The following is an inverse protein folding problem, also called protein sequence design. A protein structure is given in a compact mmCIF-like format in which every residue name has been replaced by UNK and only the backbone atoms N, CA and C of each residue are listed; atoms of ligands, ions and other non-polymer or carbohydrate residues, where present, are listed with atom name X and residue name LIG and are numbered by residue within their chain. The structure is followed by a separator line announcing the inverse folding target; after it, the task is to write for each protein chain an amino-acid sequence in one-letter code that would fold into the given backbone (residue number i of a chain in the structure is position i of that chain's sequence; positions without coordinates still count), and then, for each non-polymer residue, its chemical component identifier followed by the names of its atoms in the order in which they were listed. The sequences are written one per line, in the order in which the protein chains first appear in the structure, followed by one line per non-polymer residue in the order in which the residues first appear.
data_IF_242407235031
#
_entry.id   IF_242407235031
#
_cell.length_a   1.000
_cell.length_b   1.000
_cell.length_c   1.000
_cell.angle_alpha   90.00
_cell.angle_beta   90.00
_cell.angle_gamma   90.00
#
_symmetry.space_group_name_H-M   'P 1'
#
loop_
_entity.id
_entity.type
_entity.pdbx_description
1 polymer ?
#
# COMPACT_ATOMS: atom_id res chain seq x y z
N UNK A 1 -35.40 -39.99 -56.16
CA UNK A 1 -36.91 -40.24 -55.22
C UNK A 1 -36.38 -40.26 -54.04
N UNK A 2 -36.57 -38.97 -53.17
CA UNK A 2 -37.45 -38.71 -52.52
C UNK A 2 -37.22 -39.38 -50.70
N UNK A 3 -36.34 -38.80 -49.82
CA UNK A 3 -36.89 -39.15 -48.62
C UNK A 3 -36.24 -37.35 -47.85
N UNK A 4 -36.88 -36.93 -47.58
CA UNK A 4 -37.33 -35.98 -46.87
C UNK A 4 -37.08 -36.31 -44.71
N UNK A 5 -36.31 -35.98 -43.62
CA UNK A 5 -37.00 -35.49 -43.08
C UNK A 5 -36.01 -34.52 -42.04
N UNK A 6 -36.58 -33.43 -41.54
CA UNK A 6 -35.30 -32.72 -40.78
C UNK A 6 -35.43 -32.68 -39.39
N UNK A 7 -35.08 -31.87 -38.20
CA UNK A 7 -34.70 -31.66 -37.10
C UNK A 7 -34.11 -32.79 -36.02
N UNK A 8 -33.50 -32.09 -35.59
CA UNK A 8 -33.03 -31.78 -34.15
C UNK A 8 -32.04 -30.62 -34.09
N UNK A 9 -32.38 -29.85 -33.06
CA UNK A 9 -31.57 -28.58 -32.73
C UNK A 9 -30.97 -28.89 -31.45
N UNK A 10 -29.75 -29.18 -31.01
CA UNK A 10 -29.34 -29.13 -30.01
C UNK A 10 -28.12 -27.59 -29.32
N UNK A 11 -28.54 -27.26 -28.87
CA UNK A 11 -27.69 -26.23 -28.09
C UNK A 11 -27.62 -26.77 -26.69
N UNK A 12 -26.52 -26.64 -26.77
CA UNK A 12 -25.83 -27.67 -25.97
C UNK A 12 -25.15 -26.07 -24.92
N UNK A 13 -26.38 -25.97 -23.98
CA UNK A 13 -25.67 -24.93 -23.14
C UNK A 13 -24.82 -25.15 -22.10
N UNK A 14 -23.65 -25.04 -21.91
CA UNK A 14 -22.73 -25.54 -20.48
C UNK A 14 -22.57 -24.56 -19.46
N UNK A 15 -23.66 -24.53 -18.58
CA UNK A 15 -23.18 -23.82 -17.46
C UNK A 15 -22.53 -24.30 -16.50
N UNK A 16 -21.34 -23.77 -16.79
CA UNK A 16 -20.55 -23.80 -15.56
C UNK A 16 -20.59 -22.98 -14.34
N UNK A 17 -21.27 -23.96 -13.30
CA UNK A 17 -21.68 -23.60 -12.25
C UNK A 17 -20.00 -23.01 -11.70
N UNK A 18 -19.64 -21.56 -11.44
CA UNK A 18 -18.70 -20.91 -10.73
C UNK A 18 -18.94 -21.36 -9.28
N UNK A 19 -18.86 -22.00 -8.42
CA UNK A 19 -18.78 -21.88 -6.76
C UNK A 19 -17.95 -21.42 -6.47
N UNK A 20 -17.88 -19.47 -5.94
CA UNK A 20 -17.26 -18.70 -5.85
C UNK A 20 -17.19 -19.17 -4.10
N UNK A 21 -16.35 -20.24 -3.58
CA UNK A 21 -15.94 -20.15 -2.39
C UNK A 21 -15.58 -18.53 -1.90
N UNK A 22 -16.34 -18.04 -1.15
CA UNK A 22 -16.30 -16.76 -0.73
C UNK A 22 -15.73 -17.36 1.10
N UNK A 23 -14.43 -16.66 0.42
CA UNK A 23 -13.31 -17.24 1.83
C UNK A 23 -14.12 -15.68 2.85
N UNK A 24 -14.54 -16.41 3.90
CA UNK A 24 -15.30 -15.68 5.28
C UNK A 24 -14.41 -14.80 5.68
N UNK A 25 -13.58 -13.48 5.30
CA UNK A 25 -13.04 -12.95 6.24
C UNK A 25 -13.44 -13.38 7.71
N UNK A 26 -12.99 -13.46 8.94
CA UNK A 26 -13.29 -13.54 10.16
C UNK A 26 -13.39 -12.31 10.31
N UNK A 27 -14.49 -11.78 10.70
CA UNK A 27 -15.10 -10.37 11.33
C UNK A 27 -14.23 -10.28 12.73
N UNK A 28 -13.49 -9.62 13.01
CA UNK A 28 -13.14 -9.10 13.73
C UNK A 28 -11.32 -9.31 14.34
N UNK A 29 -10.72 -9.81 13.56
CA UNK A 29 -9.16 -10.22 13.42
C UNK A 29 -8.47 -9.43 12.22
N UNK A 30 -7.63 -8.50 12.50
CA UNK A 30 -6.63 -7.31 12.07
C UNK A 30 -5.01 -8.34 12.17
N UNK A 31 -4.28 -7.68 11.07
CA UNK A 31 -2.88 -8.41 10.77
C UNK A 31 -2.22 -7.35 10.96
N UNK A 32 -1.26 -6.58 11.64
CA UNK A 32 -0.04 -5.81 12.08
C UNK A 32 1.30 -6.51 11.00
N UNK A 33 1.12 -5.41 10.22
CA UNK A 33 2.47 -5.66 9.44
C UNK A 33 3.63 -4.75 9.87
N UNK A 34 4.76 -5.10 10.29
CA UNK A 34 5.83 -3.95 10.37
C UNK A 34 7.01 -4.53 9.30
N UNK A 35 7.05 -2.94 8.87
CA UNK A 35 8.03 -2.83 7.29
C UNK A 35 8.71 -1.84 7.53
N UNK A 36 9.90 -2.72 6.73
CA UNK A 36 10.92 -1.53 6.56
C UNK A 36 11.20 -1.29 5.00
N UNK A 37 11.35 0.28 4.81
CA UNK A 37 11.64 0.73 3.73
C UNK A 37 12.15 1.88 3.19
N UNK A 38 13.46 1.42 1.86
CA UNK A 38 14.66 2.16 2.37
C UNK A 38 14.64 2.53 0.48
N UNK A 39 15.65 3.51 0.28
CA UNK A 39 15.93 4.44 -1.35
C UNK A 39 16.84 2.65 -1.63
N UNK A 40 16.91 2.04 -2.83
CA UNK A 40 17.85 1.49 -3.57
C UNK A 40 18.71 2.03 -4.10
N UNK A 41 20.03 3.24 -3.13
CA UNK A 41 20.80 3.58 -3.84
C UNK A 41 22.10 3.08 -3.13
N UNK A 42 22.89 2.61 -3.25
CA UNK A 42 24.14 1.54 -3.08
C UNK A 42 24.80 1.84 -1.90
N UNK A 43 24.89 0.94 -1.35
CA UNK A 43 25.45 0.50 0.35
C UNK A 43 26.61 1.01 0.29
N UNK A 44 26.56 2.39 0.51
CA UNK A 44 27.43 3.15 1.28
C UNK A 44 27.33 3.86 2.59
N UNK A 45 27.51 2.59 3.85
CA UNK A 45 27.50 2.98 5.23
C UNK A 45 27.59 4.74 5.62
N UNK A 46 26.05 5.28 5.47
CA UNK A 46 26.25 6.38 5.86
C UNK A 46 26.30 6.25 6.93
N UNK A 47 26.49 7.68 7.98
CA UNK A 47 26.42 7.81 9.19
C UNK A 47 25.28 8.25 9.39
N UNK A 48 24.73 7.97 10.64
CA UNK A 48 23.19 8.52 10.99
C UNK A 48 22.59 9.92 10.73
N UNK A 49 23.97 10.58 10.86
CA UNK A 49 23.86 12.41 10.41
C UNK A 49 23.43 12.69 9.22
N UNK A 50 23.85 11.36 7.93
CA UNK A 50 23.55 11.71 6.28
C UNK A 50 22.63 10.78 5.64
N UNK A 51 21.43 10.69 6.78
CA UNK A 51 20.21 10.02 6.58
C UNK A 51 18.81 11.03 6.37
N UNK A 52 18.90 12.09 6.66
CA UNK A 52 18.26 13.45 6.18
C UNK A 52 18.92 14.18 5.26
N UNK A 53 18.02 14.20 3.71
CA UNK A 53 18.25 14.98 2.99
C UNK A 53 17.32 15.60 2.46
N UNK A 54 17.71 17.08 1.85
CA UNK A 54 16.34 18.38 1.41
C UNK A 54 15.52 17.89 0.42
N UNK A 55 16.77 17.00 0.08
CA UNK A 55 15.88 16.46 -1.52
C UNK A 55 15.05 15.17 -1.33
N UNK A 56 13.84 14.69 -2.37
CA UNK A 56 13.18 13.79 -2.17
C UNK A 56 14.01 12.34 -2.78
N UNK A 57 14.43 11.49 -2.03
CA UNK A 57 15.13 10.20 -2.75
C UNK A 57 14.64 9.94 -4.22
N UNK A 58 15.04 8.85 -4.87
CA UNK A 58 14.41 8.07 -6.05
C UNK A 58 13.66 7.47 -6.13
N UNK A 59 12.51 7.25 -7.06
CA UNK A 59 11.08 6.91 -6.94
C UNK A 59 11.18 5.14 -6.23
N UNK A 60 12.20 4.41 -6.59
CA UNK A 60 11.83 3.43 -5.88
C UNK A 60 12.91 2.87 -4.99
N UNK A 61 11.63 2.25 -3.91
CA UNK A 61 12.44 1.41 -2.48
C UNK A 61 12.38 -0.13 -2.27
N UNK A 62 13.54 0.09 -1.71
CA UNK A 62 13.41 -1.86 -1.09
C UNK A 62 12.31 -1.57 -0.02
N UNK A 63 11.18 -3.11 -0.09
CA UNK A 63 10.75 -2.80 0.89
C UNK A 63 10.85 -4.46 1.65
N UNK A 64 10.67 -4.52 2.74
CA UNK A 64 11.03 -5.51 3.34
C UNK A 64 10.11 -5.85 4.28
N UNK A 65 8.95 -6.76 4.84
CA UNK A 65 8.50 -7.17 6.03
C UNK A 65 9.69 -7.23 7.12
N UNK A 66 9.38 -7.25 8.31
CA UNK A 66 10.44 -7.21 9.15
C UNK A 66 9.47 -8.77 10.17
N UNK A 67 7.85 -8.48 10.48
CA UNK A 67 7.22 -8.78 11.48
C UNK A 67 5.61 -8.70 11.15
N UNK A 68 4.87 -9.62 11.59
CA UNK A 68 3.43 -9.98 11.16
C UNK A 68 2.64 -10.77 12.41
N UNK A 69 2.12 -9.68 12.40
CA UNK A 69 1.31 -9.90 14.34
C UNK A 69 -0.03 -10.35 13.82
N UNK A 70 -0.79 -10.94 14.46
CA UNK A 70 -2.48 -10.76 14.56
C UNK A 70 -2.61 -9.95 16.48
N UNK A 71 -3.63 -9.20 15.82
CA UNK A 71 -4.08 -8.32 16.80
C UNK A 71 -5.73 -8.37 16.62
N UNK A 72 -6.01 -7.98 18.38
CA UNK A 72 -7.75 -8.37 18.15
C UNK A 72 -8.41 -6.81 17.74
N UNK A 73 -7.44 -5.87 17.98
CA UNK A 73 -7.86 -4.61 17.52
C UNK A 73 -8.43 -4.60 15.97
N UNK A 74 -9.66 -3.74 15.35
CA UNK A 74 -10.21 -3.98 14.41
C UNK A 74 -9.15 -2.10 13.41
N UNK A 75 -9.15 -2.31 11.83
CA UNK A 75 -8.40 -1.45 11.40
C UNK A 75 -8.92 -0.18 11.48
N UNK A 76 -8.53 0.73 11.74
CA UNK A 76 -8.78 2.40 11.97
C UNK A 76 -9.48 2.39 10.48
N UNK A 77 -11.10 2.68 10.78
CA UNK A 77 -11.66 3.15 9.62
C UNK A 77 -11.40 4.62 8.88
N UNK A 78 -11.21 4.54 8.22
CA UNK A 78 -10.83 6.29 7.15
C UNK A 78 -11.93 6.12 6.65
N UNK A 79 -12.48 7.55 6.83
CA UNK A 79 -13.44 8.37 6.58
C UNK A 79 -13.03 9.46 5.21
N UNK A 80 -13.06 8.73 4.16
CA UNK A 80 -12.96 9.80 3.07
C UNK A 80 -11.54 10.81 2.84
N UNK A 81 -10.30 9.80 3.04
CA UNK A 81 -8.99 10.53 2.78
C UNK A 81 -8.80 11.35 1.69
N UNK A 82 -8.92 12.77 2.16
CA UNK A 82 -8.31 13.18 1.14
C UNK A 82 -6.64 13.06 0.50
N UNK A 83 -6.07 13.06 -0.56
CA UNK A 83 -4.82 13.01 -0.65
C UNK A 83 -3.91 14.18 -0.50
N UNK A 84 -2.78 13.73 -0.39
CA UNK A 84 -1.68 15.04 0.19
C UNK A 84 -0.40 14.31 -0.25
N UNK A 85 0.14 14.75 -1.22
CA UNK A 85 1.37 14.45 -1.16
C UNK A 85 2.46 14.39 -0.13
N UNK A 86 2.45 14.46 1.27
CA UNK A 86 2.69 14.00 2.62
C UNK A 86 2.68 13.14 2.79
N UNK A 87 1.35 12.05 2.27
CA UNK A 87 0.94 10.63 2.34
C UNK A 87 1.80 9.49 1.78
N UNK A 88 1.76 8.50 2.26
CA UNK A 88 2.27 7.08 1.75
C UNK A 88 0.73 6.15 1.64
N UNK A 89 0.80 5.74 0.61
CA UNK A 89 -0.73 5.03 0.21
C UNK A 89 -0.14 3.55 -0.21
N UNK A 90 -0.98 2.30 0.93
CA UNK A 90 -0.33 1.35 0.52
C UNK A 90 -1.71 0.32 0.18
N UNK A 91 -1.65 -0.14 -0.75
CA UNK A 91 -2.62 -1.09 -1.25
C UNK A 91 -2.50 -2.54 -1.34
N UNK A 92 -3.52 -3.21 -0.43
CA UNK A 92 -3.23 -4.79 -0.19
C UNK A 92 -4.55 -5.32 -1.45
N UNK A 93 -3.61 -6.20 -1.86
CA UNK A 93 -4.22 -6.71 -3.26
C UNK A 93 -4.12 -8.93 -2.94
N UNK A 94 -4.85 -9.09 -3.63
CA UNK A 94 -5.04 -10.52 -4.14
C UNK A 94 -3.88 -11.12 -4.83
N UNK A 95 -3.70 -12.24 -5.23
CA UNK A 95 -3.15 -13.36 -6.37
C UNK A 95 -3.35 -12.94 -7.80
N UNK A 96 -4.27 -12.29 -7.68
CA UNK A 96 -5.37 -11.90 -9.31
C UNK A 96 -5.17 -10.68 -9.52
N UNK A 97 -4.26 -9.87 -8.63
CA UNK A 97 -4.08 -8.05 -8.58
C UNK A 97 -5.41 -7.42 -8.38
N UNK A 98 -6.58 -7.77 -7.67
CA UNK A 98 -7.49 -7.52 -6.93
C UNK A 98 -7.44 -6.49 -5.64
N UNK A 99 -7.35 -5.66 -5.74
CA UNK A 99 -7.87 -4.51 -4.45
C UNK A 99 -8.26 -4.95 -3.08
N UNK A 100 -7.84 -5.63 -1.97
CA UNK A 100 -8.64 -6.05 -1.06
C UNK A 100 -8.55 -4.76 -0.02
N UNK A 101 -7.73 -4.11 0.02
CA UNK A 101 -7.80 -3.11 1.07
C UNK A 101 -6.34 -1.79 0.68
N UNK A 102 -7.22 -0.53 1.33
CA UNK A 102 -6.19 0.23 0.93
C UNK A 102 -6.20 1.21 2.47
N UNK A 103 -4.80 1.66 2.51
CA UNK A 103 -4.50 2.43 3.96
C UNK A 103 -3.63 3.50 3.51
N UNK A 104 -4.18 4.80 4.06
CA UNK A 104 -3.29 5.98 3.83
C UNK A 104 -2.38 6.02 5.42
N UNK A 105 -1.51 6.47 4.90
CA UNK A 105 -0.34 6.59 6.27
C UNK A 105 0.19 8.49 5.77
N UNK A 106 0.45 9.32 6.96
CA UNK A 106 1.67 10.08 7.00
C UNK A 106 2.81 9.80 6.05
N UNK A 107 3.11 9.65 5.20
CA UNK A 107 4.69 9.94 4.68
C UNK A 107 6.06 9.39 5.79
N UNK A 108 6.34 8.08 6.13
CA UNK A 108 7.48 7.89 6.96
C UNK A 108 8.54 8.37 6.97
N UNK A 109 8.92 8.79 5.51
CA UNK A 109 10.60 9.48 5.42
C UNK A 109 10.05 10.80 5.45
N UNK A 110 8.86 11.26 5.71
CA UNK A 110 9.18 13.16 5.93
C UNK A 110 9.35 13.14 7.46
N UNK A 111 10.35 13.92 8.04
CA UNK A 111 10.76 14.41 9.00
C UNK A 111 10.46 16.08 9.01
N UNK A 112 9.71 16.58 9.93
CA UNK A 112 9.39 18.21 9.98
C UNK A 112 10.21 18.53 11.17
N UNK A 113 11.36 19.22 10.81
CA UNK A 113 12.43 20.00 11.53
C UNK A 113 12.01 21.47 11.76
N UNK A 114 11.77 21.94 13.19
CA UNK A 114 11.67 23.44 13.28
C UNK A 114 12.32 23.76 14.32
N UNK A 115 12.87 25.12 14.19
CA UNK A 115 13.26 25.86 15.06
C UNK A 115 12.46 27.47 15.58
N UNK A 116 12.88 27.23 16.94
CA UNK A 116 11.80 28.40 17.66
C UNK A 116 13.31 29.23 18.37
N UNK A 117 12.72 30.74 18.18
CA UNK A 117 13.28 31.77 18.82
C UNK A 117 13.17 31.59 20.62
N UNK A 118 14.20 32.56 21.17
CA UNK A 118 13.98 32.54 23.28
C UNK A 118 12.54 33.14 23.68
N UNK A 119 11.89 33.50 22.64
CA UNK A 119 10.43 33.27 23.12
C UNK A 119 9.16 32.46 22.60
N UNK A 120 9.71 31.40 22.03
CA UNK A 120 9.23 30.24 21.96
C UNK A 120 8.42 30.57 20.33
N UNK A 121 8.59 31.18 19.74
CA UNK A 121 8.17 31.39 18.28
C UNK A 121 8.93 31.16 16.89
N UNK A 122 8.16 30.12 16.29
CA UNK A 122 8.35 29.22 15.28
C UNK A 122 9.26 30.35 14.37
N UNK A 123 10.93 30.36 14.04
CA UNK A 123 11.45 30.99 13.02
C UNK A 123 11.52 30.11 11.71
N UNK A 124 11.41 29.01 11.61
CA UNK A 124 12.05 28.03 10.31
C UNK A 124 11.24 26.81 10.39
N UNK A 125 10.49 26.12 9.77
CA UNK A 125 9.89 24.92 9.50
C UNK A 125 10.37 24.34 8.14
N UNK A 126 11.14 23.34 7.96
CA UNK A 126 11.38 22.33 6.85
C UNK A 126 11.27 21.13 6.69
N UNK A 127 11.00 20.46 5.76
CA UNK A 127 11.11 19.02 5.92
C UNK A 127 12.26 18.19 5.23
N UNK A 128 12.52 17.33 6.25
CA UNK A 128 13.56 16.42 5.65
C UNK A 128 13.56 14.97 5.69
N UNK A 129 13.79 14.46 4.38
CA UNK A 129 13.42 13.22 4.02
C UNK A 129 14.72 11.89 4.57
N UNK A 130 14.17 11.12 5.01
CA UNK A 130 14.86 9.49 5.54
C UNK A 130 15.21 8.90 4.46
N UNK A 131 16.41 7.98 4.48
CA UNK A 131 16.55 7.03 3.38
C UNK A 131 15.82 5.91 3.25
N UNK A 132 15.88 5.44 4.94
CA UNK A 132 15.09 4.31 5.19
C UNK A 132 14.18 4.34 6.76
N UNK A 133 13.15 3.84 6.63
CA UNK A 133 12.25 3.87 7.56
C UNK A 133 11.43 2.85 8.04
N UNK A 134 11.44 2.44 9.79
CA UNK A 134 10.48 0.96 9.64
C UNK A 134 9.06 2.28 10.55
N UNK A 135 7.77 1.20 9.89
CA UNK A 135 6.63 1.84 10.05
C UNK A 135 5.62 0.10 10.61
N UNK A 136 4.62 0.86 11.10
CA UNK A 136 3.32 -0.50 10.83
C UNK A 136 2.30 -0.04 10.01
N UNK A 137 1.79 -1.12 9.58
CA UNK A 137 0.26 -0.94 8.95
C UNK A 137 -0.98 -1.81 9.66
N UNK A 138 -2.19 -1.73 9.72
CA UNK A 138 -2.94 -2.60 10.00
C UNK A 138 -3.92 -2.67 8.62
N UNK A 139 -3.85 -4.33 8.22
CA UNK A 139 -5.12 -5.28 7.31
C UNK A 139 -5.51 -5.87 7.93
N UNK A 140 -6.83 -6.35 7.08
CA UNK A 140 -7.65 -7.12 8.27
C UNK A 140 -6.98 -8.50 7.53
N UNK A 141 -7.04 -9.35 8.68
CA UNK A 141 -6.85 -10.94 8.41
C UNK A 141 -7.52 -11.83 7.91
N UNK A 142 -7.37 -11.23 6.16
CA UNK A 142 -7.94 -11.71 5.12
C UNK A 142 -6.69 -12.65 4.56
N UNK A 143 -7.15 -14.08 4.25
CA UNK A 143 -5.83 -14.99 4.02
C UNK A 143 -5.76 -14.79 2.61
N UNK A 144 -6.28 -14.06 1.61
CA UNK A 144 -6.67 -14.02 0.34
C UNK A 144 -5.73 -12.65 -0.03
N UNK A 145 -4.88 -12.03 0.86
CA UNK A 145 -3.92 -10.23 0.52
C UNK A 145 -2.46 -11.61 0.38
N UNK A 146 -2.25 -11.12 -0.59
CA UNK A 146 -0.78 -11.90 -0.97
C UNK A 146 0.39 -11.06 -1.32
N UNK A 147 -0.32 -9.38 -2.37
CA UNK A 147 0.43 -8.43 -2.05
C UNK A 147 0.10 -7.59 -1.83
N UNK A 148 1.30 -6.58 -1.06
CA UNK A 148 1.56 -5.20 -1.07
C UNK A 148 2.05 -4.14 -2.09
N UNK A 149 1.66 -3.40 -2.31
CA UNK A 149 1.91 -2.35 -3.70
C UNK A 149 2.06 -0.45 -3.02
N UNK A 150 3.04 0.54 -2.38
CA UNK A 150 3.29 1.24 -1.81
C UNK A 150 3.20 2.04 -3.01
N UNK A 151 2.69 3.31 -2.42
CA UNK A 151 2.41 4.64 -3.58
C UNK A 151 2.79 6.02 -2.79
N UNK A 152 3.16 6.47 -3.71
CA UNK A 152 3.10 8.35 -3.46
C UNK A 152 2.40 9.04 -3.95
N UNK A 153 1.24 9.57 -3.83
CA UNK A 153 0.64 11.14 -4.33
C UNK A 153 1.29 12.18 -4.87
N UNK A 154 0.71 12.43 -6.00
CA UNK A 154 2.09 13.86 -6.44
C UNK A 154 0.63 14.46 -7.07
N UNK A 155 0.81 15.86 -6.57
CA UNK A 155 0.06 16.89 -7.56
C UNK A 155 0.43 17.45 -8.88
N UNK A 156 -0.24 16.97 -9.25
CA UNK A 156 -0.18 17.14 -11.07
C UNK A 156 -0.09 18.93 -11.48
N UNK A 157 -0.90 19.77 -10.52
CA UNK A 157 -1.52 21.16 -10.80
C UNK A 157 -3.14 21.04 -10.94
N UNK A 158 -3.93 19.43 -11.34
CA UNK A 158 -5.06 19.68 -11.66
C UNK A 158 -5.30 18.59 -10.74
N UNK A 159 -4.95 17.47 -10.49
CA UNK A 159 -5.38 16.29 -10.07
C UNK A 159 -4.07 15.64 -9.24
N UNK A 160 -4.54 14.68 -8.28
CA UNK A 160 -3.99 13.80 -7.29
C UNK A 160 -3.13 13.07 -8.24
N UNK A 161 -2.03 12.02 -8.73
CA UNK A 161 -1.84 11.39 -9.48
C UNK A 161 -1.10 10.47 -8.22
N UNK A 162 -1.02 9.04 -7.93
CA UNK A 162 -0.15 7.63 -7.16
C UNK A 162 0.48 7.00 -8.11
N UNK A 163 1.86 7.21 -7.71
CA UNK A 163 2.98 6.47 -8.63
C UNK A 163 3.50 5.52 -7.43
N UNK A 164 3.52 4.40 -8.36
CA UNK A 164 3.79 3.16 -7.50
C UNK A 164 5.57 3.06 -6.95
N UNK A 165 5.99 2.96 -6.25
CA UNK A 165 7.22 3.33 -5.32
C UNK A 165 7.55 1.98 -4.85
N UNK A 166 7.31 0.88 -4.68
CA UNK A 166 7.49 -0.08 -4.51
C UNK A 166 6.41 -0.86 -3.94
N UNK A 167 6.70 -2.56 -4.07
CA UNK A 167 5.82 -3.76 -3.43
C UNK A 167 6.82 -5.20 -2.89
N UNK A 168 5.88 -5.66 -2.55
CA UNK A 168 6.28 -6.77 -1.44
C UNK A 168 5.17 -7.91 -1.44
N UNK A 169 5.61 -9.30 -1.70
CA UNK A 169 4.66 -10.45 -1.11
C UNK A 169 4.96 -10.62 0.22
N UNK A 170 3.34 -10.65 0.78
CA UNK A 170 3.39 -11.56 2.06
C UNK A 170 3.29 -13.02 2.05
N UNK A 171 4.03 -13.37 2.76
CA UNK A 171 4.14 -15.25 2.82
C UNK A 171 2.67 -15.64 3.57
#
# INVERSE_FOLDING_TARGET
MHNRNPLFLLFLIILILFIQTASTARTGTTKEIHIKLSTVTDEKTLSPEEQAVEEQPSPMYRVLITEQRRTPESPPKQRNPELTSEQLVVIAFDARENEINRVYIADPFIIRAETADETGDLISSRLLYRKSVDFSILLPDNPNISLLKFYKPHWTGTEFVIELIGETQLP
#
